data_IF_455455584261
#
_entry.id   IF_455455584261
#
_cell.length_a   1.000
_cell.length_b   1.000
_cell.length_c   1.000
_cell.angle_alpha   90.00
_cell.angle_beta   90.00
_cell.angle_gamma   90.00
#
_symmetry.space_group_name_H-M   'P 1'
#
loop_
_entity.id
_entity.type
_entity.pdbx_description
1 polymer ?
#
# COMPACT_ATOMS: atom_id res chain seq x y z
N UNK A 1 -4.26 16.83 -15.94
CA UNK A 1 -2.79 16.92 -15.49
C UNK A 1 -1.93 17.63 -16.59
N UNK A 2 -0.80 18.10 -16.05
CA UNK A 2 0.58 18.64 -16.56
C UNK A 2 1.35 17.23 -16.48
N UNK A 3 1.62 16.48 -17.31
CA UNK A 3 2.32 15.33 -17.79
C UNK A 3 3.55 15.55 -16.51
N UNK A 4 3.81 14.93 -15.54
CA UNK A 4 5.12 14.87 -14.65
C UNK A 4 5.80 14.25 -15.82
N UNK A 5 7.21 15.32 -15.94
CA UNK A 5 7.86 14.77 -16.52
C UNK A 5 8.69 13.96 -16.16
N UNK A 6 9.70 12.55 -16.60
CA UNK A 6 10.41 11.78 -15.63
C UNK A 6 11.74 12.48 -14.76
N UNK A 7 11.36 12.67 -13.70
CA UNK A 7 12.23 13.16 -12.58
C UNK A 7 11.94 14.51 -12.06
N UNK A 8 10.73 15.06 -12.57
CA UNK A 8 10.69 16.26 -11.30
C UNK A 8 9.83 16.16 -10.34
N UNK A 9 10.25 16.64 -9.24
CA UNK A 9 9.82 16.24 -7.64
C UNK A 9 8.43 17.17 -7.59
N UNK A 10 7.54 16.48 -6.80
CA UNK A 10 6.50 16.95 -6.49
C UNK A 10 6.65 18.60 -5.68
N UNK A 11 5.52 19.07 -6.20
CA UNK A 11 5.24 20.23 -5.21
C UNK A 11 3.80 20.49 -4.88
N UNK A 12 3.52 21.01 -3.75
CA UNK A 12 2.75 21.21 -3.02
C UNK A 12 1.33 21.01 -3.85
N UNK A 13 1.16 21.85 -5.09
CA UNK A 13 -0.35 21.31 -5.78
C UNK A 13 -0.14 20.01 -5.66
N UNK A 14 0.74 19.20 -6.75
CA UNK A 14 0.51 18.02 -6.68
C UNK A 14 0.31 17.11 -5.24
N UNK A 15 0.91 17.08 -3.73
CA UNK A 15 1.36 17.07 -3.50
C UNK A 15 -0.87 16.98 -2.29
N UNK A 16 -1.22 17.86 -2.45
CA UNK A 16 -2.35 18.08 -2.45
C UNK A 16 -3.80 16.82 -3.35
N UNK A 17 -3.35 16.98 -4.48
CA UNK A 17 -3.84 15.88 -5.47
C UNK A 17 -3.71 14.71 -5.36
N UNK A 18 -2.42 14.06 -4.70
CA UNK A 18 -2.51 12.48 -4.34
C UNK A 18 -3.17 12.65 -3.00
N UNK A 19 -2.86 13.33 -1.84
CA UNK A 19 -3.96 13.09 -0.91
C UNK A 19 -5.10 13.42 -1.13
N UNK A 20 -5.72 14.28 -1.79
CA UNK A 20 -7.23 13.44 -2.27
C UNK A 20 -7.51 12.71 -3.12
N UNK A 21 -6.73 12.60 -4.12
CA UNK A 21 -6.71 10.74 -4.35
C UNK A 21 -6.95 9.90 -3.61
N UNK A 22 -5.68 9.56 -2.69
CA UNK A 22 -5.26 8.32 -1.66
C UNK A 22 -6.85 8.41 -0.62
N UNK A 23 -7.27 9.68 -0.36
CA UNK A 23 -8.70 9.34 0.29
C UNK A 23 -9.92 8.90 -0.37
N UNK A 24 -10.01 9.36 -1.60
CA UNK A 24 -11.01 9.11 -2.51
C UNK A 24 -10.94 7.75 -2.41
N UNK A 25 -9.74 7.06 -3.47
CA UNK A 25 -9.30 5.36 -3.49
C UNK A 25 -9.48 4.51 -2.13
N UNK A 26 -10.06 5.08 -0.94
CA UNK A 26 -10.27 4.62 0.26
C UNK A 26 -11.81 4.15 0.17
N UNK A 27 -12.61 4.55 -1.03
CA UNK A 27 -13.94 4.04 -0.88
C UNK A 27 -14.08 3.26 -2.34
N UNK A 28 -14.51 2.69 -2.11
CA UNK A 28 -14.83 1.16 -3.06
C UNK A 28 -15.17 1.93 -4.77
N UNK A 29 -16.46 2.94 -4.85
CA UNK A 29 -16.56 3.35 -5.97
C UNK A 29 -15.52 4.08 -7.09
N UNK A 30 -14.30 4.63 -6.44
CA UNK A 30 -13.64 5.29 -7.25
C UNK A 30 -12.32 4.47 -7.21
N UNK A 31 -12.20 3.76 -5.97
CA UNK A 31 -11.04 2.48 -5.96
C UNK A 31 -11.60 1.64 -7.38
N UNK A 32 -12.64 1.38 -7.46
CA UNK A 32 -12.55 0.26 -8.64
C UNK A 32 -12.84 0.97 -10.22
N UNK A 33 -13.12 2.28 -10.09
CA UNK A 33 -13.31 2.77 -11.50
C UNK A 33 -11.78 3.09 -11.61
N UNK A 34 -11.04 3.41 -10.35
CA UNK A 34 -9.55 3.66 -11.06
C UNK A 34 -8.89 2.49 -11.52
N UNK A 35 -8.87 1.23 -10.53
CA UNK A 35 -8.19 -0.33 -10.92
C UNK A 35 -9.02 -0.62 -11.99
N UNK A 36 -10.26 -0.41 -12.88
CA UNK A 36 -10.59 -0.75 -13.83
C UNK A 36 -10.59 0.00 -14.98
N UNK A 37 -10.10 0.99 -15.01
CA UNK A 37 -8.88 2.20 -15.56
C UNK A 37 -7.60 1.67 -15.74
N UNK A 38 -6.68 1.87 -14.85
CA UNK A 38 -5.76 0.97 -15.04
C UNK A 38 -5.75 -0.34 -15.69
N UNK A 39 -6.66 -1.36 -15.58
CA UNK A 39 -6.83 -2.56 -16.03
C UNK A 39 -7.37 -2.73 -17.52
N UNK A 40 -8.19 -1.71 -18.04
CA UNK A 40 -8.96 -1.72 -19.29
C UNK A 40 -7.98 -1.56 -20.52
N UNK A 41 -6.68 -0.92 -20.20
CA UNK A 41 -5.67 -0.63 -21.45
C UNK A 41 -6.15 0.53 -22.10
N UNK A 42 -6.41 1.56 -22.02
CA UNK A 42 -6.94 2.55 -22.49
C UNK A 42 -6.05 3.76 -22.39
N UNK A 43 -5.28 4.37 -23.42
CA UNK A 43 -4.80 5.70 -24.04
C UNK A 43 -3.79 6.28 -22.70
N UNK A 44 -4.59 6.02 -21.73
CA UNK A 44 -4.60 7.06 -20.36
C UNK A 44 -4.23 6.17 -19.08
N UNK A 45 -4.85 5.04 -19.04
CA UNK A 45 -4.90 3.71 -18.10
C UNK A 45 -4.09 3.66 -17.26
N UNK A 46 -2.65 3.87 -17.61
CA UNK A 46 -1.33 4.30 -17.05
C UNK A 46 -0.79 5.26 -16.34
N UNK A 47 -1.42 6.41 -17.10
CA UNK A 47 -1.00 7.92 -16.67
C UNK A 47 -1.06 7.57 -14.84
N UNK A 48 -2.34 7.35 -14.11
CA UNK A 48 -2.34 7.58 -12.55
C UNK A 48 -0.94 6.31 -12.25
N UNK A 49 -1.18 5.03 -12.63
CA UNK A 49 -0.70 4.62 -11.79
C UNK A 49 1.14 4.27 -12.24
N UNK A 50 1.38 5.18 -13.69
CA UNK A 50 2.79 5.71 -13.59
C UNK A 50 3.09 7.26 -12.66
N UNK A 51 2.36 7.81 -12.71
CA UNK A 51 2.23 8.92 -11.68
C UNK A 51 2.53 8.57 -10.01
N UNK A 52 1.96 7.19 -9.62
CA UNK A 52 2.02 7.33 -8.66
C UNK A 52 3.40 6.74 -8.43
N UNK A 53 3.56 5.47 -9.49
CA UNK A 53 5.43 4.54 -9.19
C UNK A 53 6.59 5.82 -9.38
N UNK A 54 6.57 6.80 -10.19
CA UNK A 54 7.75 7.52 -10.79
C UNK A 54 7.82 8.59 -9.37
N UNK A 55 6.66 8.90 -8.70
CA UNK A 55 6.74 9.44 -6.99
C UNK A 55 7.44 8.98 -6.28
N UNK A 56 7.03 7.31 -5.96
CA UNK A 56 7.42 6.55 -5.14
C UNK A 56 9.21 6.51 -5.19
N UNK A 57 9.42 6.35 -6.76
CA UNK A 57 10.58 5.89 -7.08
C UNK A 57 11.79 7.13 -6.90
N UNK A 58 10.98 8.06 -7.57
CA UNK A 58 12.10 9.09 -7.15
C UNK A 58 12.66 9.72 -5.94
N UNK A 59 14.06 10.08 -6.23
CA UNK A 59 14.62 10.66 -4.75
C UNK A 59 14.76 12.30 -4.81
N UNK A 60 14.03 12.29 -3.67
CA UNK A 60 14.11 14.10 -3.29
C UNK A 60 13.64 14.20 -2.19
N UNK A 61 14.13 15.06 -1.57
CA UNK A 61 14.37 15.74 0.04
C UNK A 61 13.21 16.51 0.27
N UNK A 62 12.59 17.21 -0.24
CA UNK A 62 11.58 18.28 -0.42
C UNK A 62 10.35 17.89 0.58
N UNK A 63 10.06 18.34 1.39
CA UNK A 63 9.27 18.32 2.64
C UNK A 63 7.86 17.96 1.07
N UNK A 64 7.58 18.72 0.73
CA UNK A 64 6.23 18.81 -0.65
C UNK A 64 6.02 16.86 -1.27
N UNK A 65 7.53 16.80 -1.40
CA UNK A 65 7.87 15.50 -2.04
C UNK A 65 7.33 14.05 -1.18
N UNK A 66 8.49 14.32 0.16
CA UNK A 66 8.01 13.49 1.05
C UNK A 66 6.26 13.15 1.64
N UNK A 67 5.88 14.12 1.71
CA UNK A 67 4.26 13.46 1.45
C UNK A 67 3.45 13.66 0.50
N UNK A 68 4.41 14.06 -1.07
CA UNK A 68 3.51 13.47 -2.16
C UNK A 68 3.84 11.50 -1.90
N UNK A 69 5.38 11.04 -1.26
CA UNK A 69 5.09 9.72 -1.16
C UNK A 69 4.84 9.29 -0.33
N UNK A 70 4.16 9.49 0.81
CA UNK A 70 3.19 8.91 2.00
C UNK A 70 2.02 8.70 1.17
N UNK A 71 1.46 10.11 0.53
CA UNK A 71 0.12 9.86 -0.13
C UNK A 71 0.18 8.62 -1.12
N UNK A 72 1.19 8.41 -1.89
CA UNK A 72 0.93 7.49 -2.78
C UNK A 72 1.09 6.32 -2.52
N UNK A 73 2.04 5.83 -1.17
CA UNK A 73 1.90 5.03 -0.54
C UNK A 73 0.77 4.50 -0.07
N UNK A 74 0.11 5.46 0.81
CA UNK A 74 -1.52 5.32 1.24
C UNK A 74 -2.39 5.01 0.39
N UNK A 75 -2.33 5.58 -1.38
CA UNK A 75 -2.84 5.09 -2.75
C UNK A 75 -3.13 3.84 -2.67
N UNK A 76 -1.46 3.17 -2.75
CA UNK A 76 -1.22 1.80 -2.90
C UNK A 76 -1.50 0.59 -1.93
N UNK A 77 -1.82 1.23 -0.63
CA UNK A 77 -2.35 0.40 0.44
C UNK A 77 -4.03 0.31 0.11
N UNK A 78 -4.98 1.43 -0.13
CA UNK A 78 -6.17 1.23 -0.25
C UNK A 78 -6.43 0.45 -1.73
N UNK A 79 -5.39 0.62 -2.70
CA UNK A 79 -5.77 -0.48 -4.09
C UNK A 79 -5.29 -1.60 -3.94
N UNK A 80 -4.70 -2.29 -2.67
CA UNK A 80 -4.71 -3.36 -2.08
C UNK A 80 -5.26 -3.95 -1.16
N UNK A 81 -6.13 -3.04 -0.99
CA UNK A 81 -6.61 -3.47 0.44
C UNK A 81 -8.34 -4.39 -0.18
N UNK A 82 -8.51 -5.57 -0.11
CA UNK A 82 -9.55 -6.64 -0.63
C UNK A 82 -11.05 -6.07 -0.55
N UNK A 83 -10.89 -5.13 0.54
CA UNK A 83 -12.35 -4.90 1.50
C UNK A 83 -13.02 -3.94 1.05
N UNK A 84 -12.00 -3.03 0.56
CA UNK A 84 -12.81 -2.11 -0.47
C UNK A 84 -13.14 -2.36 -2.11
N UNK A 85 -14.54 -2.78 -1.58
CA UNK A 85 -15.05 -3.06 -3.01
C UNK A 85 -16.60 -2.72 -3.63
N UNK A 86 -16.86 -2.90 -4.30
CA UNK A 86 -18.28 -3.00 -4.65
C UNK A 86 -18.87 -4.41 -5.15
N UNK A 87 -18.35 -4.90 -5.02
CA UNK A 87 -18.22 -6.52 -5.13
C UNK A 87 -18.78 -7.29 -3.87
N UNK A 88 -20.43 -7.50 -3.48
CA UNK A 88 -20.67 -8.04 -2.35
C UNK A 88 -19.35 -8.96 -1.48
N UNK A 89 -18.97 -9.37 -0.31
CA UNK A 89 -17.98 -9.94 -0.25
C UNK A 89 -18.54 -11.69 0.29
N UNK A 90 -20.02 -12.00 0.16
CA UNK A 90 -20.23 -13.30 -0.23
C UNK A 90 -19.96 -13.05 -1.44
N UNK A 91 -19.46 -12.88 -2.18
CA UNK A 91 -19.15 -13.24 -3.72
C UNK A 91 -18.33 -14.88 -3.55
N UNK A 92 -17.89 -15.29 -5.52
CA UNK A 92 -16.54 -16.38 -5.42
C UNK A 92 -15.48 -15.27 -5.21
N UNK A 93 -14.24 -15.90 -4.40
CA UNK A 93 -13.08 -15.47 -4.01
C UNK A 93 -12.48 -15.08 -5.29
N UNK A 94 -12.66 -15.55 -6.62
CA UNK A 94 -11.60 -14.99 -8.03
C UNK A 94 -12.27 -13.90 -7.87
N UNK A 95 -14.13 -13.36 -8.33
CA UNK A 95 -14.31 -12.55 -8.80
C UNK A 95 -14.52 -11.61 -7.92
N UNK A 96 -13.97 -11.54 -6.59
CA UNK A 96 -13.85 -10.79 -5.41
C UNK A 96 -11.92 -10.01 -5.70
N UNK A 97 -11.33 -10.83 -6.09
CA UNK A 97 -9.80 -10.71 -6.12
C UNK A 97 -9.96 -9.70 -7.66
N UNK A 98 -10.61 -10.46 -8.58
CA UNK A 98 -10.42 -9.73 -10.08
C UNK A 98 -10.63 -8.63 -9.81
N UNK A 99 -12.37 -8.19 -8.88
CA UNK A 99 -12.67 -7.08 -9.21
C UNK A 99 -12.16 -5.96 -8.27
N UNK A 100 -11.31 -6.11 -7.04
CA UNK A 100 -10.74 -5.47 -6.12
C UNK A 100 -9.89 -5.28 -5.37
N UNK A 101 -8.28 -6.05 -6.78
CA UNK A 101 -7.26 -5.62 -6.75
C UNK A 101 -6.28 -4.94 -8.05
N UNK A 102 -5.72 -4.84 -8.04
CA UNK A 102 -4.29 -4.34 -9.04
C UNK A 102 -4.19 -5.94 -10.10
N UNK A 103 -4.27 -5.44 -11.83
CA UNK A 103 -3.33 -6.66 -12.18
C UNK A 103 -2.09 -7.11 -12.08
N UNK A 104 -1.69 -7.92 -12.52
CA UNK A 104 -0.21 -8.76 -12.10
C UNK A 104 0.82 -7.49 -12.40
N UNK A 105 0.81 -6.75 -13.98
CA UNK A 105 1.80 -6.15 -13.98
C UNK A 105 1.57 -4.51 -13.32
N UNK A 106 0.74 -4.03 -12.70
CA UNK A 106 0.53 -2.71 -11.80
C UNK A 106 1.21 -3.49 -10.45
N UNK A 107 0.61 -4.29 -10.00
CA UNK A 107 1.15 -4.96 -9.02
C UNK A 107 2.45 -5.04 -8.69
N UNK A 108 3.36 -5.56 -9.43
CA UNK A 108 4.67 -5.85 -9.76
C UNK A 108 5.16 -4.09 -9.91
N UNK A 109 4.66 -3.45 -10.78
CA UNK A 109 5.23 -1.95 -10.92
C UNK A 109 4.77 -1.26 -9.48
N UNK A 110 3.76 -1.43 -8.65
CA UNK A 110 3.65 -0.66 -7.02
C UNK A 110 4.90 -1.39 -6.34
N UNK A 111 5.29 -2.71 -6.46
CA UNK A 111 6.70 -3.39 -5.53
C UNK A 111 7.89 -2.83 -6.19
N UNK A 112 8.29 -2.74 -7.29
CA UNK A 112 9.11 -1.87 -7.54
C UNK A 112 9.19 -0.39 -7.08
N UNK A 113 8.61 -0.21 -7.61
CA UNK A 113 9.06 1.57 -7.07
C UNK A 113 8.28 1.70 -5.72
N UNK A 114 8.13 0.91 -4.84
CA UNK A 114 7.82 0.67 -3.28
C UNK A 114 9.63 0.70 -2.42
N UNK A 115 10.37 -0.62 -3.49
CA UNK A 115 11.39 -0.91 -3.52
C UNK A 115 12.50 0.41 -3.34
N UNK A 116 12.63 0.92 -4.33
CA UNK A 116 13.06 2.10 -5.12
C UNK A 116 13.30 3.04 -3.74
N UNK A 117 12.10 3.32 -3.28
CA UNK A 117 11.90 4.50 -2.54
C UNK A 117 12.06 3.80 -0.81
N UNK A 118 12.41 2.77 -0.92
CA UNK A 118 12.93 2.12 0.52
C UNK A 118 14.84 2.39 0.19
N UNK A 119 14.69 2.07 -0.51
CA UNK A 119 16.32 1.92 -0.98
C UNK A 119 16.73 3.42 -1.53
N UNK A 120 16.18 4.31 -1.56
CA UNK A 120 16.46 5.88 -1.87
C UNK A 120 17.09 6.71 -0.24
N UNK A 121 18.49 7.44 -0.98
CA UNK A 121 19.02 7.84 0.00
C UNK A 121 18.23 8.94 0.97
N UNK A 122 17.60 9.24 -0.05
CA UNK A 122 16.47 10.54 0.81
C UNK A 122 15.03 10.10 1.20
N UNK A 123 15.08 9.15 2.02
CA UNK A 123 13.84 8.11 2.59
C UNK A 123 14.10 8.79 4.02
N UNK A 124 12.73 8.99 4.13
CA UNK A 124 12.26 9.91 6.12
C UNK A 124 11.71 8.08 6.78
N UNK A 125 11.92 8.41 7.37
CA UNK A 125 11.16 7.49 8.24
C UNK A 125 9.55 7.11 8.23
N UNK A 126 8.74 8.30 8.16
CA UNK A 126 7.38 8.60 7.85
C UNK A 126 7.30 7.76 6.71
N UNK A 127 7.70 7.96 5.44
CA UNK A 127 7.95 7.40 4.12
C UNK A 127 7.85 6.07 4.60
N UNK A 128 9.25 5.69 4.63
CA UNK A 128 9.12 4.03 5.32
C UNK A 128 8.30 3.51 5.79
N UNK A 129 7.38 3.65 7.04
CA UNK A 129 6.72 3.50 7.90
C UNK A 129 5.15 3.47 6.82
N UNK A 130 4.62 4.40 6.21
CA UNK A 130 3.56 4.44 5.34
C UNK A 130 4.05 3.29 4.05
N UNK A 131 4.76 2.72 3.63
CA UNK A 131 5.85 1.79 2.92
C UNK A 131 5.01 0.59 3.55
N UNK A 132 5.69 0.34 4.61
CA UNK A 132 5.23 -0.60 4.90
C UNK A 132 3.91 -1.22 5.59
N UNK A 133 3.33 -0.31 5.98
CA UNK A 133 1.40 -0.58 5.91
C UNK A 133 0.69 -0.78 5.39
N UNK A 134 1.53 0.07 3.81
CA UNK A 134 1.05 -0.76 2.35
C UNK A 134 0.86 -1.90 2.14
N UNK A 135 2.32 -2.95 2.40
CA UNK A 135 3.14 -3.71 2.51
C UNK A 135 1.92 -5.09 3.77
N UNK A 136 1.50 -4.06 4.53
CA UNK A 136 1.14 -5.29 5.31
C UNK A 136 -0.62 -5.59 4.92
N UNK A 137 -1.37 -4.37 4.39
CA UNK A 137 -2.57 -4.66 3.64
C UNK A 137 -2.66 -5.77 2.15
N UNK A 138 -1.22 -5.03 1.42
CA UNK A 138 -0.95 -5.93 0.20
C UNK A 138 -0.75 -7.60 0.27
N UNK A 139 -0.59 -7.74 1.46
CA UNK A 139 -0.19 -9.05 2.24
C UNK A 139 -1.37 -9.80 2.99
N UNK A 140 -2.56 -9.79 2.88
CA UNK A 140 -3.69 -10.01 3.83
C UNK A 140 -4.24 -11.33 3.01
N UNK A 141 -4.17 -11.08 1.79
CA UNK A 141 -4.72 -11.83 1.04
C UNK A 141 -3.65 -12.68 0.26
N UNK A 142 -3.88 -14.01 -0.43
CA UNK A 142 -3.49 -14.90 -0.90
C UNK A 142 -2.47 -14.52 -2.21
N UNK A 143 -3.29 -13.54 -2.76
CA UNK A 143 -2.58 -13.37 -4.33
C UNK A 143 -2.06 -12.32 -3.76
N UNK A 144 -2.32 -10.89 -3.52
CA UNK A 144 -0.42 -10.06 -2.83
C UNK A 144 0.04 -10.54 -2.33
N UNK A 145 0.27 -11.89 -1.16
CA UNK A 145 1.21 -12.19 -0.65
C UNK A 145 2.22 -13.01 -1.77
N UNK A 146 1.65 -13.54 -2.46
CA UNK A 146 1.97 -14.33 -3.67
C UNK A 146 3.60 -13.68 -4.37
N UNK A 147 2.76 -12.25 -5.25
CA UNK A 147 3.35 -10.93 -6.06
C UNK A 147 4.57 -10.74 -4.57
N UNK A 148 4.26 -10.60 -3.30
CA UNK A 148 5.17 -10.11 -2.45
C UNK A 148 6.48 -10.95 -2.25
N UNK A 149 6.21 -12.17 -2.10
CA UNK A 149 7.25 -13.46 -2.01
C UNK A 149 8.18 -13.60 -3.03
N UNK A 150 7.31 -13.17 -4.31
CA UNK A 150 8.61 -12.91 -5.77
C UNK A 150 9.25 -11.76 -5.30
N UNK A 151 9.15 -10.75 -4.69
CA UNK A 151 9.55 -9.33 -4.69
C UNK A 151 10.50 -9.65 -3.51
N UNK A 152 10.58 -10.51 -2.30
CA UNK A 152 11.22 -10.34 -1.48
C UNK A 152 12.68 -11.43 -2.19
N UNK A 153 12.32 -12.29 -2.72
CA UNK A 153 13.55 -12.66 -3.40
C UNK A 153 14.07 -12.17 -4.51
N UNK A 154 13.63 -11.11 -5.23
CA UNK A 154 14.13 -10.58 -6.39
C UNK A 154 14.80 -9.08 -5.59
N UNK A 155 14.39 -8.78 -4.63
CA UNK A 155 14.83 -7.22 -4.02
C UNK A 155 15.64 -7.59 -2.23
N UNK A 156 15.66 -9.17 -2.54
CA UNK A 156 16.49 -9.47 -0.99
C UNK A 156 17.44 -8.43 -0.62
N UNK A 157 18.28 -8.00 -1.92
CA UNK A 157 19.79 -7.02 -1.24
C UNK A 157 19.25 -5.97 -0.53
N UNK A 158 18.62 -5.17 -1.60
CA UNK A 158 17.26 -3.91 -1.07
C UNK A 158 16.31 -4.30 0.42
N UNK A 159 16.08 -4.97 0.80
CA UNK A 159 15.41 -5.50 1.83
C UNK A 159 16.67 -5.80 3.08
N UNK A 160 17.28 -6.29 3.27
CA UNK A 160 18.45 -6.08 3.58
C UNK A 160 19.34 -5.08 4.11
N UNK A 161 19.51 -4.01 3.23
CA UNK A 161 20.30 -2.51 3.20
C UNK A 161 19.09 -2.09 3.85
N UNK A 162 17.59 -1.91 3.69
CA UNK A 162 16.33 -1.04 4.79
C UNK A 162 16.46 -2.03 6.22
N UNK A 163 16.62 -3.23 6.58
CA UNK A 163 16.96 -3.58 7.60
C UNK A 163 17.58 -2.89 8.00
N UNK A 164 19.48 -3.02 7.67
CA UNK A 164 20.76 -2.76 8.34
C UNK A 164 20.30 -1.11 8.50
N UNK A 165 19.42 -0.52 7.52
CA UNK A 165 19.60 1.32 7.53
C UNK A 165 18.76 1.56 8.77
N UNK A 166 17.19 0.67 9.20
CA UNK A 166 16.63 1.01 10.36
C UNK A 166 17.20 0.49 11.47
N UNK A 167 18.49 -0.81 11.51
CA UNK A 167 18.99 -1.43 12.44
C UNK A 167 19.85 -0.40 13.12
N UNK A 168 21.00 0.33 12.23
CA UNK A 168 21.52 1.69 12.48
C UNK A 168 20.98 2.95 13.20
N UNK A 169 20.26 3.02 12.78
CA UNK A 169 19.27 4.53 12.89
C UNK A 169 19.00 4.56 14.76
N UNK A 170 19.10 5.95 15.17
CA UNK A 170 18.99 5.76 16.57
C UNK A 170 17.77 7.22 16.39
N UNK A 171 16.85 6.98 17.23
CA UNK A 171 15.93 7.92 17.48
C UNK A 171 14.47 7.24 17.42
N UNK A 172 13.38 7.27 18.19
CA UNK A 172 12.26 6.75 18.05
C UNK A 172 11.45 6.91 16.92
N UNK A 173 11.71 7.39 15.79
CA UNK A 173 11.05 7.04 14.37
C UNK A 173 11.91 5.86 14.03
N UNK A 174 13.08 5.46 14.05
CA UNK A 174 13.78 4.45 13.31
C UNK A 174 13.67 3.44 14.34
N UNK A 175 13.37 3.39 15.54
CA UNK A 175 13.16 2.44 15.99
C UNK A 175 11.25 1.78 15.68
N UNK A 176 10.44 2.60 15.20
CA UNK A 176 9.31 2.38 14.89
C UNK A 176 9.52 1.47 13.67
N UNK A 177 10.38 2.35 12.54
CA UNK A 177 10.70 1.32 11.33
C UNK A 177 10.99 -0.07 11.50
N UNK A 178 11.86 -0.08 12.39
CA UNK A 178 12.26 -1.50 12.80
C UNK A 178 11.68 -2.31 13.80
N UNK A 179 10.57 -1.93 14.55
CA UNK A 179 9.59 -3.00 14.82
C UNK A 179 8.93 -3.19 13.79
N UNK A 180 8.13 -2.35 13.12
CA UNK A 180 7.18 -2.65 11.76
C UNK A 180 7.69 -3.52 11.13
N UNK A 181 9.19 -3.35 10.71
CA UNK A 181 9.71 -4.14 9.54
C UNK A 181 9.83 -5.44 9.83
N UNK A 182 10.38 -5.97 11.76
CA UNK A 182 10.35 -6.93 12.27
C UNK A 182 9.11 -8.11 12.68
N UNK A 183 7.79 -7.07 12.87
CA UNK A 183 6.90 -7.47 12.68
C UNK A 183 5.72 -8.16 11.38
N UNK A 184 5.75 -7.39 10.40
CA UNK A 184 5.53 -8.05 9.20
C UNK A 184 6.30 -8.69 8.89
N UNK A 185 7.65 -9.21 9.08
CA UNK A 185 8.39 -10.34 8.97
C UNK A 185 8.01 -11.57 9.85
N UNK A 186 7.61 -11.78 11.02
CA UNK A 186 6.53 -12.30 11.91
C UNK A 186 5.42 -12.86 11.59
N UNK A 187 4.84 -11.82 11.03
CA UNK A 187 2.95 -11.98 10.89
C UNK A 187 3.39 -12.99 9.36
N UNK A 188 3.85 -12.42 8.51
CA UNK A 188 4.28 -13.04 7.47
C UNK A 188 4.74 -14.81 7.34
N UNK A 189 5.51 -14.84 8.59
CA UNK A 189 5.93 -16.04 8.63
C UNK A 189 4.95 -17.23 9.46
N UNK A 190 4.16 -16.69 10.40
CA UNK A 190 3.35 -17.49 11.46
C UNK A 190 1.72 -17.43 10.75
N UNK A 191 1.31 -16.47 10.36
CA UNK A 191 -0.23 -16.28 10.09
C UNK A 191 -0.63 -16.30 9.02
N UNK A 192 -1.76 -17.47 8.81
CA UNK A 192 -2.83 -17.46 7.92
C UNK A 192 -4.25 -16.90 8.18
N UNK A 193 -3.78 -15.92 6.92
CA UNK A 193 -4.99 -14.71 6.87
C UNK A 193 -6.70 -15.65 7.36
N UNK A 194 -7.31 -14.84 7.66
CA UNK A 194 -8.85 -15.52 7.89
C UNK A 194 -9.55 -15.19 6.68
N UNK A 195 -10.83 -15.79 6.44
CA UNK A 195 -11.80 -15.57 6.09
C UNK A 195 -11.57 -16.32 4.08
N UNK A 196 -12.39 -16.09 3.42
CA UNK A 196 -12.42 -16.57 2.08
C UNK A 196 -10.60 -16.43 1.40
N UNK A 197 -10.74 -14.67 1.67
CA UNK A 197 -9.57 -14.62 0.52
C UNK A 197 -8.37 -14.55 1.38
N UNK A 198 -8.18 -14.85 3.02
CA UNK A 198 -7.16 -14.51 3.89
C UNK A 198 -5.61 -15.08 3.61
N UNK A 199 -4.53 -14.74 3.73
CA UNK A 199 -3.47 -15.40 3.05
C UNK A 199 -3.25 -16.75 3.90
N UNK A 200 -3.01 -18.09 2.67
CA UNK A 200 -3.43 -19.58 3.02
C UNK A 200 -1.65 -20.29 3.13
N UNK A 201 -0.59 -19.59 2.29
CA UNK A 201 0.98 -19.54 2.89
C UNK A 201 1.59 -18.90 3.67
N UNK A 202 2.94 -19.19 4.37
CA UNK A 202 3.39 -18.32 4.70
C UNK A 202 4.87 -18.35 4.26
N UNK A 203 6.02 -17.20 4.88
CA UNK A 203 7.01 -17.26 4.28
C UNK A 203 7.97 -18.10 4.74
N UNK A 204 8.91 -18.86 3.59
CA UNK A 204 10.10 -19.96 3.77
C UNK A 204 11.42 -19.22 4.62
N UNK A 205 11.61 -20.02 5.23
CA UNK A 205 12.62 -19.78 6.04
C UNK A 205 13.60 -19.30 5.01
N UNK A 206 14.29 -18.96 3.63
CA UNK A 206 14.52 -18.85 2.97
C UNK A 206 14.36 -17.33 2.35
N UNK A 207 12.95 -16.80 2.42
CA UNK A 207 12.29 -15.63 1.61
C UNK A 207 12.18 -14.47 2.80
N UNK A 208 12.29 -14.68 4.59
CA UNK A 208 12.74 -14.52 5.49
C UNK A 208 14.30 -14.51 5.28
N UNK A 209 14.54 -14.95 5.48
CA UNK A 209 16.40 -14.68 5.06
C UNK A 209 16.53 -13.61 4.56
N UNK A 210 15.78 -13.49 3.17
CA UNK A 210 16.25 -12.38 2.04
C UNK A 210 15.23 -10.99 2.95
N UNK A 211 14.43 -11.05 3.59
CA UNK A 211 13.94 -9.97 4.09
C UNK A 211 14.83 -9.10 4.94
N UNK A 212 15.73 -10.23 4.96
CA UNK A 212 16.68 -9.16 6.24
C UNK A 212 18.47 -9.62 5.18
N UNK A 213 18.06 -9.85 4.27
CA UNK A 213 19.76 -10.02 3.31
C UNK A 213 20.37 -10.90 4.38
N UNK A 214 20.31 -11.76 5.02
CA UNK A 214 20.74 -13.02 6.04
C UNK A 214 21.26 -14.22 5.02
N UNK A 215 22.61 -14.70 5.52
CA UNK A 215 22.81 -15.87 4.29
C UNK A 215 23.50 -16.72 5.74
N UNK A 216 23.24 -18.04 5.68
CA UNK A 216 23.73 -19.05 5.92
C UNK A 216 25.16 -18.80 6.40
N UNK A 217 25.97 -18.78 5.59
CA UNK A 217 27.49 -18.15 5.61
C UNK A 217 28.07 -17.24 6.53
N UNK A 218 27.05 -16.14 6.32
CA UNK A 218 27.54 -14.71 7.38
C UNK A 218 27.24 -15.08 8.76
N UNK A 219 28.32 -15.32 9.41
CA UNK A 219 27.99 -15.52 10.90
C UNK A 219 28.21 -14.40 11.93
N UNK A 220 28.87 -13.12 11.29
CA UNK A 220 28.56 -11.75 11.76
C UNK A 220 27.20 -11.03 11.59
N UNK A 221 26.26 -11.23 10.64
CA UNK A 221 25.07 -10.36 10.41
C UNK A 221 24.89 -9.93 11.49
N UNK A 222 24.39 -8.46 11.39
CA UNK A 222 23.56 -7.64 12.41
C UNK A 222 23.02 -8.22 13.11
N UNK A 223 21.91 -8.89 12.24
CA UNK A 223 20.27 -9.86 13.13
C UNK A 223 20.84 -10.76 13.68
N UNK A 224 21.71 -10.91 14.20
CA UNK A 224 22.46 -12.19 15.07
C UNK A 224 22.65 -11.28 16.47
N UNK A 225 22.91 -9.96 16.20
CA UNK A 225 22.76 -9.00 17.66
C UNK A 225 21.77 -8.41 17.93
N UNK A 226 20.71 -8.90 17.20
CA UNK A 226 18.99 -7.65 17.13
C UNK A 226 18.84 -7.59 18.75
N UNK A 227 18.49 -9.06 19.39
CA UNK A 227 18.12 -8.88 20.70
C UNK A 227 19.02 -7.63 21.67
N UNK A 228 20.43 -7.89 21.63
CA UNK A 228 21.41 -7.28 22.60
C UNK A 228 21.22 -5.91 22.17
N UNK A 229 20.96 -5.35 20.56
CA UNK A 229 21.21 -4.13 20.26
C UNK A 229 19.27 -3.23 20.85
N UNK A 230 18.76 -3.83 20.59
CA UNK A 230 17.09 -3.93 20.90
C UNK A 230 16.99 -3.52 22.62
N UNK A 231 17.87 -4.20 23.21
CA UNK A 231 17.68 -4.10 24.70
C UNK A 231 18.46 -3.15 25.41
N UNK A 232 19.99 -2.93 24.93
CA UNK A 232 20.47 -1.69 24.32
C UNK A 232 19.68 -0.29 24.54
N UNK A 233 18.68 -0.63 23.66
CA UNK A 233 18.07 0.66 23.56
C UNK A 233 16.34 0.66 24.34
N UNK A 234 16.76 -0.28 25.09
CA UNK A 234 15.24 0.16 25.88
C UNK A 234 13.87 -0.20 25.56
N UNK A 235 14.13 -1.13 24.46
CA UNK A 235 12.56 -1.72 23.54
C UNK A 235 12.03 -2.44 24.34
N UNK A 236 10.67 -2.42 24.14
CA UNK A 236 9.24 -3.78 24.92
C UNK A 236 9.52 -4.96 24.75
N UNK A 237 9.08 -5.50 25.59
CA UNK A 237 9.24 -6.55 25.69
C UNK A 237 8.45 -8.04 24.28
N UNK A 238 7.59 -7.29 23.73
CA UNK A 238 6.72 -8.00 22.14
C UNK A 238 7.76 -7.87 21.58
N UNK A 239 9.06 -6.68 21.41
CA UNK A 239 10.00 -6.40 20.16
C UNK A 239 10.81 -6.98 20.45
N UNK A 240 11.51 -7.54 21.81
CA UNK A 240 12.48 -8.36 21.63
C UNK A 240 11.96 -9.41 21.44
N UNK A 241 11.01 -10.35 21.77
CA UNK A 241 10.28 -11.32 21.69
C UNK A 241 10.14 -11.64 19.98
N UNK A 242 9.87 -10.61 19.34
CA UNK A 242 9.49 -11.06 17.89
C UNK A 242 11.28 -10.74 17.26
N UNK A 243 12.28 -10.24 17.93
CA UNK A 243 13.21 -9.99 17.31
C UNK A 243 13.53 -11.61 17.49
N UNK A 244 13.83 -12.05 19.12
CA UNK A 244 14.00 -13.28 19.24
C UNK A 244 13.48 -14.45 18.11
N UNK A 245 12.06 -14.66 18.02
CA UNK A 245 11.65 -15.27 16.57
C UNK A 245 12.17 -15.65 15.73
N UNK A 246 12.41 -14.19 15.00
CA UNK A 246 13.74 -13.63 13.85
C UNK A 246 14.73 -14.68 13.90
N UNK A 247 15.73 -14.25 14.72
CA UNK A 247 17.08 -14.73 15.26
C UNK A 247 17.29 -16.53 14.83
N UNK A 248 15.92 -16.87 16.17
CA UNK A 248 15.70 -18.70 16.41
C UNK A 248 15.02 -18.92 14.77
N UNK A 249 14.45 -18.20 13.84
CA UNK A 249 14.11 -19.36 12.54
C UNK A 249 15.70 -19.08 11.15
N UNK A 250 16.13 -17.92 11.50
CA UNK A 250 17.61 -17.49 10.90
C UNK A 250 18.36 -18.83 11.01
N UNK A 251 18.70 -18.98 12.79
CA UNK A 251 19.44 -20.27 13.10
C UNK A 251 18.98 -21.67 12.47
N UNK A 252 17.91 -22.05 12.18
CA UNK A 252 17.53 -23.31 11.58
C UNK A 252 17.70 -23.33 10.24
N UNK A 253 18.45 -22.74 9.58
CA UNK A 253 19.02 -22.39 8.42
C UNK A 253 20.26 -23.11 8.25
N UNK A 254 20.87 -22.96 9.34
CA UNK A 254 22.47 -23.82 9.32
C UNK A 254 21.91 -25.17 9.29
N UNK A 255 20.98 -25.57 9.74
CA UNK A 255 20.71 -27.14 10.37
C UNK A 255 19.74 -28.02 9.12
N UNK A 256 19.30 -26.79 8.24
CA UNK A 256 18.35 -27.49 7.13
C UNK A 256 19.33 -27.81 5.54
N UNK A 257 19.24 -28.87 5.04
CA UNK A 257 19.37 -29.59 4.08
C UNK A 257 18.23 -28.77 3.17
N UNK A 258 18.72 -28.21 1.93
CA UNK A 258 18.12 -27.80 1.08
C UNK A 258 16.80 -28.63 0.63
N UNK A 259 15.64 -28.41 0.88
CA UNK A 259 14.29 -28.64 0.75
C UNK A 259 13.70 -27.63 -1.05
N UNK A 260 14.18 -28.44 -1.96
CA UNK A 260 13.32 -27.69 -2.98
C UNK A 260 11.80 -26.89 -2.51
N UNK A 261 11.94 -26.09 -2.69
CA UNK A 261 10.42 -25.34 -2.81
C UNK A 261 9.17 -25.75 -3.61
N UNK A 262 8.37 -26.26 -2.98
CA UNK A 262 6.95 -26.88 -3.76
C UNK A 262 6.57 -25.51 -4.61
N UNK A 263 6.52 -25.74 -5.90
CA UNK A 263 6.07 -25.18 -6.86
C UNK A 263 4.62 -24.60 -6.57
N UNK A 264 4.18 -23.06 -5.79
CA UNK A 264 3.00 -22.53 -5.80
C UNK A 264 2.25 -22.42 -6.96
N UNK A 265 1.02 -23.10 -7.48
CA UNK A 265 1.04 -23.11 -8.77
C UNK A 265 0.26 -21.60 -8.48
N UNK A 266 0.83 -20.23 -9.55
CA UNK A 266 -0.18 -19.42 -9.61
C UNK A 266 -1.32 -19.01 -9.69
N UNK A 267 -2.60 -18.59 -8.89
CA UNK A 267 -3.69 -18.49 -9.44
C UNK A 267 -3.97 -17.10 -10.02
N UNK A 268 -3.47 -16.52 -11.15
CA UNK A 268 -4.28 -14.91 -11.69
C UNK A 268 -5.37 -14.94 -11.44
N UNK A 269 -5.44 -13.96 -10.68
CA UNK A 269 -7.26 -13.43 -10.47
C UNK A 269 -7.42 -13.04 -11.93
N UNK A 270 -9.17 -13.31 -12.11
CA UNK A 270 -10.28 -13.63 -13.32
C UNK A 270 -9.60 -11.91 -13.69
N UNK A 271 -10.42 -11.50 -15.10
CA UNK A 271 -10.00 -10.50 -15.49
C UNK A 271 -11.04 -9.53 -15.03
N UNK A 272 -11.01 -8.51 -14.34
CA UNK A 272 -11.86 -7.52 -13.56
C UNK A 272 -13.40 -7.73 -14.62
N UNK A 273 -14.82 -8.05 -13.50
CA UNK A 273 -15.74 -7.73 -14.50
C UNK A 273 -16.16 -5.64 -15.28
N UNK A 274 -16.40 -5.61 -15.80
CA UNK A 274 -17.15 -3.95 -16.24
C UNK A 274 -17.69 -3.25 -15.21
N UNK A 275 -17.27 -2.57 -15.60
CA UNK A 275 -17.62 -1.57 -14.09
C UNK A 275 -19.08 -1.08 -14.00
N UNK A 276 -19.71 -1.13 -14.85
CA UNK A 276 -21.19 -1.34 -15.07
C UNK A 276 -22.01 -2.43 -14.12
N UNK A 277 -21.32 -3.66 -14.10
CA UNK A 277 -21.46 -4.75 -13.56
C UNK A 277 -21.40 -5.04 -12.14
N UNK A 278 -19.95 -4.67 -11.78
CA UNK A 278 -20.15 -4.04 -10.26
C UNK A 278 -20.55 -2.91 -9.59
N UNK A 279 -21.01 -1.99 -10.37
CA UNK A 279 -21.75 -1.00 -9.86
C UNK A 279 -23.11 -2.05 -9.67
N UNK A 280 -23.35 -2.42 -10.70
CA UNK A 280 -25.10 -2.89 -10.32
C UNK A 280 -25.02 -4.24 -9.16
N UNK A 281 -24.04 -4.71 -9.08
CA UNK A 281 -23.74 -6.03 -7.92
C UNK A 281 -23.88 -5.06 -6.80
N UNK A 282 -23.19 -4.37 -6.32
CA UNK A 282 -23.10 -3.40 -4.99
C UNK A 282 -23.98 -3.38 -4.49
N UNK A 283 -23.72 -3.58 -2.67
CA UNK A 283 -24.41 -3.34 -1.95
C UNK A 283 -25.25 -2.32 -1.92
N UNK A 284 -26.54 -2.15 -1.53
CA UNK A 284 -27.31 -0.34 -1.61
C UNK A 284 -27.58 0.13 -0.47
N UNK A 285 -27.63 -1.39 0.57
CA UNK A 285 -27.87 -0.51 1.93
C UNK A 285 -27.16 -1.65 3.03
N UNK A 286 -26.30 -0.94 4.19
CA UNK A 286 -26.15 -1.54 5.64
C UNK A 286 -27.13 -1.19 6.61
N UNK A 287 -27.87 -2.37 7.13
CA UNK A 287 -28.54 -2.05 7.63
C UNK A 287 -27.75 -1.68 9.45
N UNK A 288 -27.48 -0.61 9.68
CA UNK A 288 -26.84 -0.26 11.02
C UNK A 288 -26.57 1.27 10.33
N UNK A 289 -25.26 1.58 11.74
CA UNK A 289 -24.50 3.12 11.50
C UNK A 289 -23.78 3.08 10.59
N UNK A 290 -23.24 4.34 9.98
CA UNK A 290 -22.73 4.13 8.64
C UNK A 290 -21.18 4.20 10.12
N UNK A 291 -20.33 3.19 9.32
CA UNK A 291 -19.26 2.86 10.34
C UNK A 291 -17.89 4.36 10.06
N UNK A 292 -18.22 4.80 9.14
CA UNK A 292 -17.26 5.79 8.70
C UNK A 292 -18.22 7.18 9.01
N UNK A 293 -17.69 8.42 9.52
CA UNK A 293 -17.94 9.68 9.62
C UNK A 293 -18.03 10.44 8.49
N UNK A 294 -17.03 10.12 7.40
CA UNK A 294 -16.82 10.08 6.55
C UNK A 294 -17.31 10.00 4.87
N UNK A 295 -18.41 8.97 5.26
CA UNK A 295 -19.41 8.34 4.53
C UNK A 295 -20.41 8.88 4.43
N UNK A 296 -20.90 9.72 5.39
CA UNK A 296 -21.92 10.78 5.72
C UNK A 296 -21.77 11.87 4.87
N UNK A 297 -22.70 12.49 4.36
CA UNK A 297 -23.50 13.49 3.39
C UNK A 297 -23.14 14.73 4.69
N UNK A 298 -22.69 14.80 5.73
CA UNK A 298 -22.56 15.81 6.96
C UNK A 298 -20.82 15.57 6.75
N UNK A 299 -20.39 14.48 6.12
CA UNK A 299 -18.54 15.35 5.96
C UNK A 299 -18.57 16.15 5.24
N UNK A 300 -18.97 15.57 3.93
CA UNK A 300 -18.73 16.01 2.45
C UNK A 300 -19.24 17.44 2.01
N UNK A 301 -20.56 17.73 3.12
CA UNK A 301 -21.43 18.34 2.53
C UNK A 301 -21.24 20.06 4.29
N UNK A 302 -20.35 19.76 4.97
CA UNK A 302 -20.09 20.51 6.05
C UNK A 302 -19.44 21.67 5.23
N UNK A 303 -19.81 23.08 4.92
CA UNK A 303 -18.73 23.98 5.02
C UNK A 303 -18.15 24.01 6.16
N UNK A 304 -16.91 23.89 6.27
CA UNK A 304 -16.32 24.14 7.47
C UNK A 304 -16.75 25.18 8.11
N UNK A 305 -16.72 24.87 9.34
CA UNK A 305 -17.61 26.40 9.52
C UNK A 305 -16.15 27.54 10.22
N UNK A 306 -16.47 28.48 9.31
CA UNK A 306 -14.86 29.64 9.46
C UNK A 306 -14.66 30.08 11.03
N UNK A 307 -14.37 29.08 11.75
CA UNK A 307 -14.22 29.56 13.57
C UNK A 307 -13.37 28.76 13.37
N UNK A 308 -12.31 29.98 13.29
CA UNK A 308 -10.81 30.28 14.08
C UNK A 308 -9.99 28.61 14.10
N UNK A 309 -9.31 28.17 13.19
CA UNK A 309 -7.83 27.44 13.28
C UNK A 309 -7.41 27.21 11.99
N UNK A 310 -8.57 26.70 11.30
CA UNK A 310 -7.80 26.44 9.57
C UNK A 310 -8.22 27.41 8.94
N UNK A 311 -6.80 28.17 8.66
CA UNK A 311 -6.65 29.38 7.74
C UNK A 311 -7.45 28.71 5.90
N UNK A 312 -8.31 28.47 5.61
CA UNK A 312 -8.66 27.58 4.35
C UNK A 312 -8.33 28.90 3.61
N UNK A 313 -7.09 29.46 3.56
CA UNK A 313 -6.25 30.51 2.47
C UNK A 313 -7.08 30.92 1.62
N UNK A 314 -7.80 31.78 1.22
CA UNK A 314 -8.73 32.10 0.17
C UNK A 314 -8.00 31.74 -1.29
N UNK A 315 -6.71 31.41 -1.18
CA UNK A 315 -5.75 31.55 -2.86
C UNK A 315 -6.12 29.90 -3.06
N UNK A 316 -6.87 29.54 -2.24
CA UNK A 316 -6.78 27.44 -2.39
C UNK A 316 -8.32 27.57 -3.27
N UNK A 317 -9.02 28.43 -2.85
CA UNK A 317 -10.50 28.35 -3.43
C UNK A 317 -10.61 28.28 -5.12
N UNK A 318 -10.59 27.57 -5.81
CA UNK A 318 -10.58 27.54 -7.06
C UNK A 318 -12.28 27.93 -7.32
N UNK A 319 -12.54 29.11 -7.60
CA UNK A 319 -13.94 30.01 -8.21
C UNK A 319 -14.51 28.77 -9.21
N UNK A 320 -15.68 28.07 -8.84
CA UNK A 320 -16.72 27.36 -9.58
C UNK A 320 -17.63 27.57 -9.34
N UNK A 321 -18.46 27.50 -11.22
CA UNK A 321 -19.59 27.96 -11.28
C UNK A 321 -20.35 27.06 -11.22
N UNK A 322 -20.66 26.22 -10.03
CA UNK A 322 -21.68 25.17 -9.78
C UNK A 322 -22.58 24.80 -10.38
N UNK A 323 -23.45 26.07 -10.87
CA UNK A 323 -25.03 25.87 -11.88
C UNK A 323 -24.43 25.91 -13.09
N UNK A 324 -23.52 26.66 -13.94
CA UNK A 324 -23.13 26.50 -15.21
C UNK A 324 -22.52 25.02 -15.06
N UNK A 325 -21.81 24.21 -14.20
CA UNK A 325 -22.01 23.35 -14.46
C UNK A 325 -23.20 21.84 -14.34
N UNK A 326 -23.97 22.36 -13.35
CA UNK A 326 -25.15 21.65 -13.32
C UNK A 326 -25.60 21.49 -14.62
N UNK A 327 -26.10 23.29 -14.82
CA UNK A 327 -26.98 23.54 -16.44
C UNK A 327 -25.99 22.40 -17.46
N UNK A 328 -24.59 22.55 -17.63
CA UNK A 328 -23.77 20.95 -18.60
C UNK A 328 -24.10 19.84 -18.96
N UNK A 329 -24.67 18.97 -17.48
CA UNK A 329 -24.15 18.20 -16.86
C UNK A 329 -25.82 17.78 -16.71
N UNK A 330 -26.69 17.93 -15.89
CA UNK A 330 -28.34 18.40 -15.67
C UNK A 330 -29.37 17.95 -16.92
N UNK A 331 -28.56 19.38 -17.90
CA UNK A 331 -30.10 19.04 -18.45
C UNK A 331 -30.07 18.36 -19.79
N UNK A 332 -30.40 16.82 -19.54
CA UNK A 332 -30.23 16.15 -20.85
C UNK A 332 -31.97 15.70 -20.79
N UNK A 333 -32.64 16.27 -20.34
CA UNK A 333 -34.43 16.04 -19.81
C UNK A 333 -35.25 17.25 -19.73
N UNK A 334 -35.73 17.22 -21.06
CA UNK A 334 -37.29 18.46 -21.30
C UNK A 334 -37.02 18.62 -22.99
N UNK A 335 -36.87 18.47 -23.71
CA UNK A 335 -37.62 18.43 -24.85
C UNK A 335 -38.61 17.29 -25.45
N UNK A 336 -39.77 16.86 -24.73
CA UNK A 336 -40.86 16.34 -25.70
C UNK A 336 -41.96 17.36 -25.66
N UNK A 337 -42.41 18.10 -27.08
CA UNK A 337 -43.30 19.09 -27.38
C UNK A 337 -43.06 20.43 -27.50
#
# INVERSE_FOLDING_TARGET
MRELKEGESANASLTRVLGFLACLVSHAPVKCAVLHTISAGGPKSHEVQTALCNILALANASSDHVAAQEYASHALAAFCDAEITLTPLSSATDVLLGNSLPNKESLVAFLDASAACLESSTKTCAVAVSVLRAYFVLTEHEYGFQQFRKYVTRKRESLGKYFKWALEGSGEERAECLNLYIDLIKILKVDVGEGALGRKSVLTLNEMADMVGYTSADEEHPVMSLEKILKERNSEEEVLFNANFLITHLQKLKSSEEATPAEVTELAPPPPEPLVAQFAARLIYCIGDASDERLTTGYWLNVPLASGDDDVNDTELVSCDVMGVADGHLSGGAEFR
#
